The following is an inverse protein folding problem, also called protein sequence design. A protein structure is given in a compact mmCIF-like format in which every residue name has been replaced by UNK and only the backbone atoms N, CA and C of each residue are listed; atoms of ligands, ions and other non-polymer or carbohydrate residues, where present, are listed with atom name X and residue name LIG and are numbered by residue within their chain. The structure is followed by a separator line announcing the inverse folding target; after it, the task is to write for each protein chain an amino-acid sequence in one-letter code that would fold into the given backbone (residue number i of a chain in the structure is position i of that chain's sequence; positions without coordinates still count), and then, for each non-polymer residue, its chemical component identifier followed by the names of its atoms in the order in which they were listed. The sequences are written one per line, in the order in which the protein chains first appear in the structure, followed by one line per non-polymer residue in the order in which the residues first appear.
data_IF_074641454144
#
_entry.id   IF_074641454144
#
_cell.length_a   1.000
_cell.length_b   1.000
_cell.length_c   1.000
_cell.angle_alpha   90.00
_cell.angle_beta   90.00
_cell.angle_gamma   90.00
#
_symmetry.space_group_name_H-M   'P 1'
#
loop_
_entity.id
_entity.type
_entity.pdbx_description
1 polymer ?
#
# COMPACT_ATOMS: atom_id res chain seq x y z
N UNK A 1 5.91 -18.50 -4.47
CA UNK A 1 6.97 -18.36 -3.87
C UNK A 1 8.14 -18.83 -3.12
N UNK A 2 9.77 -18.58 -3.61
CA UNK A 2 10.51 -18.96 -2.95
C UNK A 2 10.20 -18.66 -1.77
N UNK A 3 10.45 -19.34 -0.39
CA UNK A 3 10.54 -19.01 1.07
C UNK A 3 11.06 -17.74 0.95
N UNK A 4 11.23 -16.38 1.30
CA UNK A 4 12.20 -14.99 1.81
C UNK A 4 12.83 -15.71 2.91
N UNK A 5 14.17 -15.94 2.79
CA UNK A 5 15.06 -15.61 4.10
C UNK A 5 14.70 -14.21 4.59
N UNK A 6 14.64 -14.87 5.76
CA UNK A 6 14.70 -13.14 6.95
C UNK A 6 16.28 -12.83 6.99
N UNK A 7 16.76 -13.37 7.08
CA UNK A 7 18.43 -13.02 6.39
C UNK A 7 19.26 -12.26 5.35
N UNK A 8 18.23 -12.99 4.33
CA UNK A 8 18.46 -12.67 3.17
C UNK A 8 18.65 -11.40 2.64
N UNK A 9 19.98 -10.78 2.04
CA UNK A 9 20.25 -9.65 1.28
C UNK A 9 20.12 -10.05 -0.05
N UNK A 10 18.88 -8.77 -0.56
CA UNK A 10 18.40 -9.14 -2.36
C UNK A 10 18.78 -8.15 -2.87
N UNK A 11 19.96 -8.61 -4.30
CA UNK A 11 20.28 -7.69 -4.89
C UNK A 11 19.48 -7.42 -6.30
N UNK A 12 18.98 -6.47 -6.54
CA UNK A 12 18.65 -5.71 -7.68
C UNK A 12 19.53 -5.65 -8.87
N UNK A 13 20.62 -4.46 -8.40
CA UNK A 13 21.73 -3.73 -9.31
C UNK A 13 22.89 -4.51 -8.54
N UNK A 14 24.37 -4.27 -9.16
CA UNK A 14 25.40 -4.75 -8.68
C UNK A 14 25.64 -3.57 -8.03
N UNK A 15 26.23 -3.90 -6.70
CA UNK A 15 27.12 -2.32 -6.14
C UNK A 15 28.26 -3.32 -5.45
N UNK A 16 29.08 -2.59 -5.14
CA UNK A 16 30.29 -2.92 -4.42
C UNK A 16 30.63 -1.80 -3.16
N UNK A 17 30.33 -3.07 -1.77
CA UNK A 17 30.49 -2.38 -0.30
C UNK A 17 31.82 -1.96 -0.21
N UNK A 18 32.52 -2.42 -0.87
CA UNK A 18 34.25 -1.44 -0.67
C UNK A 18 34.10 -0.35 -1.03
N UNK A 19 33.58 0.35 -2.05
CA UNK A 19 33.15 1.65 -2.76
C UNK A 19 32.49 2.67 -1.79
N UNK A 20 31.95 2.09 -0.57
CA UNK A 20 31.22 2.77 0.50
C UNK A 20 31.92 2.88 1.03
N UNK A 21 31.83 4.69 1.98
CA UNK A 21 32.36 4.81 2.92
C UNK A 21 31.71 5.35 4.20
N UNK A 22 30.09 5.82 4.07
CA UNK A 22 28.79 6.24 4.68
C UNK A 22 28.08 5.71 4.36
N UNK A 23 27.56 5.16 5.32
CA UNK A 23 25.90 5.08 5.77
C UNK A 23 25.29 5.28 6.36
N UNK A 24 24.08 6.27 5.89
CA UNK A 24 23.45 6.51 6.45
C UNK A 24 22.05 5.54 6.42
N UNK A 25 21.43 6.04 7.67
CA UNK A 25 19.78 5.32 8.04
C UNK A 25 19.14 6.63 8.47
N UNK A 26 17.99 6.12 7.83
CA UNK A 26 16.59 6.92 7.98
C UNK A 26 16.43 5.85 9.82
N UNK A 27 15.77 6.59 10.31
CA UNK A 27 15.36 6.12 11.56
C UNK A 27 13.97 5.00 12.18
N UNK A 28 12.65 5.69 11.29
CA UNK A 28 11.80 4.73 11.62
C UNK A 28 11.50 3.91 10.94
N UNK A 29 11.15 2.29 11.15
CA UNK A 29 10.74 1.25 10.12
C UNK A 29 12.22 0.56 10.07
N UNK A 30 13.47 1.59 10.05
CA UNK A 30 14.77 0.84 9.58
C UNK A 30 15.48 0.12 10.34
N UNK A 31 16.06 0.87 11.50
CA UNK A 31 16.65 0.64 13.23
C UNK A 31 15.95 0.76 13.92
N UNK A 32 14.71 1.54 13.92
CA UNK A 32 13.79 0.91 15.08
C UNK A 32 12.42 0.44 14.68
N UNK A 33 12.28 -0.69 15.09
CA UNK A 33 11.14 -1.45 14.82
C UNK A 33 10.11 -0.97 15.74
N UNK A 34 8.74 -0.32 14.97
CA UNK A 34 7.43 -0.55 15.68
C UNK A 34 6.73 -1.77 16.09
N UNK A 35 5.75 -2.17 17.08
CA UNK A 35 5.07 -2.79 17.41
C UNK A 35 3.69 -2.61 17.02
N UNK A 36 3.35 -3.71 16.63
CA UNK A 36 1.74 -4.33 16.15
C UNK A 36 1.02 -2.85 16.25
N UNK A 37 0.76 -2.37 17.56
CA UNK A 37 -0.28 -1.75 17.84
C UNK A 37 -0.09 -0.15 17.36
N UNK A 38 1.23 0.19 16.93
CA UNK A 38 1.38 1.52 17.03
C UNK A 38 0.21 1.65 15.36
N UNK A 39 -0.31 0.95 14.42
CA UNK A 39 -0.96 1.04 13.92
C UNK A 39 -2.42 1.25 14.31
N UNK A 40 -2.91 0.44 15.57
CA UNK A 40 -3.97 0.61 15.95
C UNK A 40 -3.65 2.20 16.33
N UNK A 41 -3.06 2.91 17.36
CA UNK A 41 -2.64 4.18 17.98
C UNK A 41 -3.50 5.16 16.74
N UNK A 42 -2.30 5.11 15.20
CA UNK A 42 -2.34 5.84 14.96
C UNK A 42 -4.04 6.33 14.46
N UNK A 43 -4.51 4.86 13.69
CA UNK A 43 -5.65 4.45 13.47
C UNK A 43 -6.86 5.27 14.69
N UNK A 44 -6.78 4.93 15.88
CA UNK A 44 -7.63 5.93 17.02
C UNK A 44 -7.31 7.24 16.75
N UNK A 45 -5.77 7.71 17.03
CA UNK A 45 -6.02 9.23 16.95
C UNK A 45 -6.59 9.58 16.06
N UNK A 46 -6.38 9.17 14.86
CA UNK A 46 -6.90 9.73 13.15
C UNK A 46 -8.54 10.03 13.28
N UNK A 47 -9.14 8.63 14.17
CA UNK A 47 -10.68 8.65 14.15
C UNK A 47 -11.43 9.69 15.05
N UNK A 48 -10.51 9.68 16.21
CA UNK A 48 -10.65 10.41 17.43
C UNK A 48 -10.85 11.87 16.84
N UNK A 49 -10.21 12.59 15.46
CA UNK A 49 -10.28 13.97 15.36
C UNK A 49 -11.36 13.99 13.84
N UNK A 50 -11.40 13.16 13.66
CA UNK A 50 -12.67 12.84 12.65
C UNK A 50 -14.05 12.76 13.95
N UNK A 51 -14.31 12.21 15.03
CA UNK A 51 -15.43 12.04 15.62
C UNK A 51 -16.14 11.34 14.96
N UNK A 52 -15.60 9.59 14.37
CA UNK A 52 -16.15 8.72 13.96
C UNK A 52 -15.70 7.57 14.95
N UNK A 53 -16.50 6.39 15.08
CA UNK A 53 -17.10 5.37 15.61
C UNK A 53 -16.15 4.21 14.79
N UNK A 54 -14.78 3.82 14.83
CA UNK A 54 -14.32 2.58 14.01
C UNK A 54 -13.48 1.75 14.70
N UNK A 55 -13.14 0.36 14.89
CA UNK A 55 -12.10 -0.19 15.55
C UNK A 55 -10.99 -0.34 13.62
N UNK A 56 -10.04 -0.48 14.08
CA UNK A 56 -8.76 -0.99 13.01
C UNK A 56 -8.78 -2.41 12.90
N UNK A 57 -9.22 -2.76 11.35
CA UNK A 57 -9.12 -4.28 11.22
C UNK A 57 -7.49 -4.27 10.57
N UNK A 58 -6.64 -4.82 11.11
CA UNK A 58 -5.36 -5.18 10.65
C UNK A 58 -5.26 -6.04 9.62
N UNK A 59 -6.60 -6.92 8.82
CA UNK A 59 -6.75 -7.52 7.95
C UNK A 59 -6.67 -7.31 6.59
N UNK A 60 -7.45 -6.25 6.90
CA UNK A 60 -7.56 -5.59 5.19
C UNK A 60 -6.79 -5.06 4.68
N UNK A 61 -5.91 -3.81 5.00
CA UNK A 61 -5.17 -3.10 4.28
C UNK A 61 -3.88 -3.84 3.99
N UNK A 62 -3.06 -3.62 3.05
CA UNK A 62 -1.56 -3.98 2.72
C UNK A 62 -1.34 -2.89 2.17
N UNK A 63 0.36 -2.85 2.86
CA UNK A 63 1.19 -2.17 1.93
C UNK A 63 1.25 -2.00 0.41
N UNK A 64 1.40 -0.97 -0.37
CA UNK A 64 1.66 -0.26 -1.12
C UNK A 64 -0.05 -0.27 -2.46
N UNK A 65 -0.91 -0.17 -2.03
CA UNK A 65 -2.11 0.54 -2.49
C UNK A 65 -2.31 1.78 -2.86
N UNK A 66 -2.74 2.05 -3.62
CA UNK A 66 -2.89 3.13 -4.85
C UNK A 66 -4.40 3.96 -3.84
N UNK A 67 -5.14 4.92 -3.50
CA UNK A 67 -6.10 5.22 -3.55
C UNK A 67 -6.62 6.49 -4.47
N UNK A 68 -7.49 6.16 -5.26
CA UNK A 68 -7.69 6.97 -6.04
C UNK A 68 -9.08 8.22 -5.23
N UNK A 69 -8.66 9.17 -5.41
CA UNK A 69 -9.50 10.11 -4.53
C UNK A 69 -10.90 10.57 -5.78
N UNK A 70 -10.60 10.55 -6.52
CA UNK A 70 -11.86 10.70 -7.49
C UNK A 70 -13.10 10.29 -7.72
N UNK A 71 -12.77 8.91 -7.49
CA UNK A 71 -13.38 7.25 -7.65
C UNK A 71 -14.00 6.85 -6.41
N UNK A 72 -12.96 7.14 -5.55
CA UNK A 72 -13.15 6.49 -3.62
C UNK A 72 -12.76 5.66 -3.75
N UNK A 73 -11.57 4.43 -4.73
CA UNK A 73 -11.32 3.74 -4.86
C UNK A 73 -9.89 3.09 -4.60
N UNK A 74 -9.51 2.01 -3.61
CA UNK A 74 -8.67 1.28 -3.17
C UNK A 74 -8.23 0.37 -4.31
N UNK A 75 -6.90 0.52 -4.85
CA UNK A 75 -6.54 -0.43 -5.86
C UNK A 75 -5.17 -1.03 -5.82
N UNK A 76 -5.24 -2.07 -6.22
CA UNK A 76 -3.79 -2.81 -6.37
C UNK A 76 -3.43 -2.33 -7.65
N UNK A 77 -2.17 -1.98 -8.04
CA UNK A 77 -1.29 -1.91 -9.03
C UNK A 77 -0.39 -2.76 -9.34
N UNK A 78 0.04 -3.00 -10.61
CA UNK A 78 0.97 -3.80 -10.99
C UNK A 78 2.29 -2.75 -11.37
N UNK A 79 3.45 -3.54 -11.93
CA UNK A 79 4.78 -2.74 -12.14
C UNK A 79 4.25 -1.58 -13.19
N UNK A 80 3.64 -1.68 -13.95
CA UNK A 80 3.27 -0.62 -15.22
C UNK A 80 2.28 -0.20 -14.63
N UNK A 81 1.77 0.32 -13.41
CA UNK A 81 0.57 0.88 -13.25
C UNK A 81 -0.97 0.62 -13.59
N UNK A 82 -1.21 -0.60 -13.87
CA UNK A 82 -2.73 -1.48 -14.41
C UNK A 82 -3.02 -2.11 -13.00
N UNK A 83 -4.30 -1.81 -12.94
CA UNK A 83 -5.04 -2.09 -12.22
C UNK A 83 -5.76 -3.82 -12.22
N UNK A 84 -5.06 -4.34 -10.95
CA UNK A 84 -5.28 -5.48 -11.32
C UNK A 84 -6.67 -6.01 -10.65
N UNK A 85 -7.53 -6.89 -11.75
CA UNK A 85 -8.67 -6.45 -11.57
C UNK A 85 -9.48 -7.40 -10.16
N UNK A 86 -8.75 -8.25 -9.17
CA UNK A 86 -9.12 -8.62 -8.05
C UNK A 86 -8.67 -8.14 -6.80
N UNK A 87 -7.73 -6.29 -7.51
CA UNK A 87 -7.07 -5.91 -6.79
C UNK A 87 -8.22 -4.14 -5.90
N UNK A 88 -9.50 -4.44 -6.64
CA UNK A 88 -10.05 -3.18 -6.60
C UNK A 88 -11.22 -2.79 -5.40
N UNK A 89 -11.53 -1.72 -4.89
CA UNK A 89 -12.36 -2.06 -3.78
C UNK A 89 -12.90 -0.50 -3.39
N UNK A 90 -14.17 -0.78 -3.25
CA UNK A 90 -14.93 0.68 -2.94
C UNK A 90 -14.83 0.47 -1.14
N UNK A 91 -14.74 1.40 -0.74
CA UNK A 91 -14.20 1.34 0.91
C UNK A 91 -14.09 -0.18 1.20
N UNK A 92 -15.15 -0.91 1.78
CA UNK A 92 -14.53 -2.47 2.34
C UNK A 92 -14.89 -3.51 0.97
N UNK A 93 -15.73 -3.08 0.15
CA UNK A 93 -16.53 -3.74 -0.70
C UNK A 93 -15.46 -3.99 -2.40
N UNK A 94 -15.24 -5.39 -2.61
CA UNK A 94 -14.78 -5.51 -3.46
C UNK A 94 -15.46 -5.63 -4.86
N UNK A 95 -14.74 -4.75 -5.79
CA UNK A 95 -15.71 -4.36 -7.21
C UNK A 95 -15.28 -5.38 -8.28
N UNK A 96 -16.68 -6.05 -8.69
CA UNK A 96 -16.33 -6.99 -9.28
C UNK A 96 -15.66 -6.89 -11.06
N UNK A 97 -14.55 -7.59 -11.62
CA UNK A 97 -13.89 -6.93 -11.97
C UNK A 97 -14.69 -6.31 -13.68
N UNK A 98 -15.47 -6.53 -13.66
CA UNK A 98 -16.36 -6.09 -15.18
C UNK A 98 -16.41 -4.66 -14.56
N UNK A 99 -17.10 -4.55 -13.38
CA UNK A 99 -16.84 -2.96 -12.81
C UNK A 99 -15.90 -2.32 -13.04
N UNK A 100 -15.22 -2.91 -13.05
CA UNK A 100 -13.48 -2.01 -12.55
C UNK A 100 -12.66 -1.40 -13.99
N UNK A 101 -13.28 -2.50 -15.12
CA UNK A 101 -13.25 -2.22 -16.50
C UNK A 101 -13.75 -0.93 -16.94
N UNK A 102 -15.64 -1.20 -16.29
CA UNK A 102 -16.54 -0.16 -16.79
C UNK A 102 -15.93 1.60 -16.19
N UNK A 103 -15.60 1.38 -14.96
CA UNK A 103 -14.88 2.59 -13.93
C UNK A 103 -13.76 3.04 -14.48
N UNK A 104 -12.62 2.01 -15.15
CA UNK A 104 -11.64 2.55 -15.82
C UNK A 104 -10.90 2.63 -17.41
N UNK A 105 -11.89 1.99 -17.76
CA UNK A 105 -12.23 2.47 -19.41
C UNK A 105 -11.99 3.90 -19.78
N UNK A 106 -11.21 3.94 -20.92
CA UNK A 106 -10.86 5.23 -21.49
C UNK A 106 -12.32 5.79 -21.57
N UNK A 107 -13.16 5.48 -22.36
CA UNK A 107 -14.80 5.88 -22.55
C UNK A 107 -15.35 6.46 -21.07
N UNK A 108 -15.07 6.21 -20.31
CA UNK A 108 -15.28 7.12 -19.00
C UNK A 108 -14.28 7.82 -18.26
N UNK A 109 -13.47 8.41 -18.98
CA UNK A 109 -12.35 9.74 -18.87
C UNK A 109 -12.75 10.67 -20.17
N UNK A 110 -14.10 11.18 -20.29
CA UNK A 110 -14.49 12.44 -20.99
C UNK A 110 -13.98 13.89 -20.10
N UNK A 111 -13.02 14.65 -20.11
CA UNK A 111 -12.55 15.68 -19.81
C UNK A 111 -12.85 16.14 -18.49
N UNK A 112 -11.48 16.21 -17.83
CA UNK A 112 -11.64 17.49 -17.11
C UNK A 112 -10.15 17.94 -16.62
#
# INVERSE_FOLDING_TARGET
MPKLNPEGIYVNKILSLDNIQVYGFYYDYTPVHYLVNLKNLIYDLAKEHLVIEFKYDHTFPIRGLYYDKFKGCLLKLDLFGSIELDGCYFGRWKVLPNMVIVKYSRDGCSNG
#
